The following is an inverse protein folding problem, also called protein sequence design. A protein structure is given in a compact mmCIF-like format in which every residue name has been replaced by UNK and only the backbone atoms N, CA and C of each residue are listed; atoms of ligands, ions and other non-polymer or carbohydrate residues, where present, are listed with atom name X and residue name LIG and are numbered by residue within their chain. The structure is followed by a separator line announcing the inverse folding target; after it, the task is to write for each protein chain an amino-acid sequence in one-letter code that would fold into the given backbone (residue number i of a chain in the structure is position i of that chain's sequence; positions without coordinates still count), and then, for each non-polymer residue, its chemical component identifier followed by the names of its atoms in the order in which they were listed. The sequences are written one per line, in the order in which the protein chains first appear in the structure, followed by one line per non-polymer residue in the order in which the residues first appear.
data_IF_085694177917
#
_entry.id   IF_085694177917
#
_cell.length_a   1.000
_cell.length_b   1.000
_cell.length_c   1.000
_cell.angle_alpha   90.00
_cell.angle_beta   90.00
_cell.angle_gamma   90.00
#
_symmetry.space_group_name_H-M   'P 1'
#
loop_
_entity.id
_entity.type
_entity.pdbx_description
1 polymer ?
#
# COMPACT_ATOMS: atom_id res chain seq x y z
N UNK A 1 28.81 0.67 -6.55
CA UNK A 1 28.53 -0.06 -5.33
C UNK A 1 26.84 0.67 -4.96
N UNK A 2 26.33 -0.89 -4.89
CA UNK A 2 25.33 -0.87 -4.62
C UNK A 2 24.76 -0.59 -3.06
N UNK A 3 24.60 0.61 -2.49
CA UNK A 3 24.71 0.80 -1.55
C UNK A 3 23.70 -0.44 -0.01
N UNK A 4 23.97 -1.02 0.76
CA UNK A 4 23.14 -1.79 1.13
C UNK A 4 21.98 -1.05 2.06
N UNK A 5 20.72 -1.88 1.60
CA UNK A 5 19.96 -0.63 2.27
C UNK A 5 19.58 -1.91 3.58
N UNK A 6 20.00 -0.83 4.41
CA UNK A 6 19.99 -1.06 6.66
C UNK A 6 18.27 -1.40 6.42
N UNK A 7 18.21 -2.55 7.15
CA UNK A 7 16.53 -2.75 7.67
C UNK A 7 16.25 -3.09 9.02
N UNK A 8 15.68 -2.19 9.74
CA UNK A 8 15.07 -3.21 11.13
C UNK A 8 14.42 -4.04 11.37
N UNK A 9 14.07 -5.15 11.72
CA UNK A 9 13.02 -6.03 12.24
C UNK A 9 12.82 -5.34 13.47
N UNK A 10 11.36 -4.65 14.25
CA UNK A 10 11.66 -4.12 15.35
C UNK A 10 10.43 -5.05 16.21
N UNK A 11 10.08 -6.25 17.09
CA UNK A 11 9.44 -7.52 17.70
C UNK A 11 10.24 -8.68 17.77
N UNK A 12 9.48 -9.25 18.10
CA UNK A 12 9.28 -10.52 18.36
C UNK A 12 8.46 -12.06 17.74
N UNK A 13 7.59 -11.17 16.59
CA UNK A 13 6.93 -12.53 16.10
C UNK A 13 7.05 -13.29 15.36
N UNK A 14 6.76 -14.32 15.21
CA UNK A 14 6.75 -15.38 14.01
C UNK A 14 6.85 -15.30 12.57
N UNK A 15 6.05 -14.10 12.75
CA UNK A 15 5.80 -13.56 11.40
C UNK A 15 6.89 -12.73 10.57
N UNK A 16 7.46 -11.85 11.63
CA UNK A 16 8.69 -11.07 11.65
C UNK A 16 10.04 -12.26 11.25
N UNK A 17 10.15 -13.23 11.93
CA UNK A 17 11.11 -14.47 12.07
C UNK A 17 10.99 -14.85 10.24
N UNK A 18 10.03 -15.18 9.76
CA UNK A 18 10.02 -15.52 8.33
C UNK A 18 9.64 -14.38 7.82
N UNK A 19 9.59 -13.51 7.48
CA UNK A 19 9.97 -12.22 6.99
C UNK A 19 11.69 -12.36 6.66
N UNK A 20 12.41 -11.97 8.20
CA UNK A 20 13.41 -11.74 8.29
C UNK A 20 14.41 -12.90 7.45
N UNK A 21 13.84 -13.88 7.46
CA UNK A 21 14.86 -15.83 6.53
C UNK A 21 14.63 -15.33 5.64
N UNK A 22 13.58 -14.77 4.56
CA UNK A 22 13.70 -14.59 2.70
C UNK A 22 13.89 -13.29 2.71
N UNK A 23 14.52 -12.38 3.54
CA UNK A 23 14.82 -10.81 3.72
C UNK A 23 16.21 -11.09 3.53
N UNK A 24 16.92 -12.35 4.40
CA UNK A 24 18.15 -12.79 4.52
C UNK A 24 18.78 -12.86 3.11
N UNK A 25 17.94 -13.29 2.16
CA UNK A 25 18.71 -14.20 0.58
C UNK A 25 19.08 -13.21 -0.53
N UNK A 26 18.66 -11.76 0.18
CA UNK A 26 18.93 -10.28 -0.15
C UNK A 26 20.08 -9.67 -0.37
N UNK A 27 21.21 -10.12 -0.85
CA UNK A 27 22.43 -9.40 0.11
C UNK A 27 22.85 -7.94 0.01
N UNK A 28 22.00 -7.53 -0.93
CA UNK A 28 21.82 -5.85 -0.82
C UNK A 28 21.30 -5.21 0.32
N UNK A 29 21.14 -5.87 2.00
CA UNK A 29 20.18 -5.49 2.47
C UNK A 29 21.22 -6.08 3.85
N UNK A 30 21.36 -5.14 5.30
CA UNK A 30 21.65 -5.37 5.97
C UNK A 30 20.18 -5.71 6.92
N UNK A 31 20.35 -6.13 7.53
CA UNK A 31 19.34 -7.09 8.64
C UNK A 31 19.70 -6.71 9.84
N UNK A 32 19.28 -5.68 10.82
CA UNK A 32 18.93 -6.16 12.34
C UNK A 32 17.70 -6.30 13.01
N UNK A 33 17.67 -6.98 13.88
CA UNK A 33 16.38 -7.55 14.69
C UNK A 33 16.36 -6.86 15.86
N UNK A 34 15.68 -6.08 16.45
CA UNK A 34 15.04 -5.57 17.75
C UNK A 34 14.43 -5.80 18.66
N UNK A 35 13.94 -6.64 20.08
CA UNK A 35 13.46 -7.14 20.27
C UNK A 35 13.00 -5.86 21.44
N UNK A 36 10.91 -6.25 21.34
CA UNK A 36 10.24 -5.20 21.69
C UNK A 36 10.59 -5.20 23.51
N UNK A 37 11.43 -5.98 24.09
CA UNK A 37 11.89 -5.65 25.57
C UNK A 37 12.88 -4.96 25.68
N UNK A 38 13.37 -4.88 24.56
CA UNK A 38 14.56 -3.98 24.46
C UNK A 38 14.82 -2.45 25.14
N UNK A 39 15.45 -2.19 26.48
CA UNK A 39 15.37 -0.90 26.75
C UNK A 39 15.75 0.19 26.19
N UNK A 40 16.95 0.02 25.50
CA UNK A 40 17.20 0.98 24.80
C UNK A 40 17.08 0.80 22.99
N UNK A 41 16.06 0.13 22.57
CA UNK A 41 15.51 -0.28 21.30
C UNK A 41 15.70 1.64 20.54
N UNK A 42 15.40 2.28 20.91
CA UNK A 42 15.39 3.62 20.10
C UNK A 42 16.86 3.77 19.86
N UNK A 43 17.62 3.76 20.90
CA UNK A 43 18.93 4.20 20.72
C UNK A 43 19.77 2.98 19.66
N UNK A 44 19.75 2.10 19.62
CA UNK A 44 20.15 1.06 18.70
C UNK A 44 19.47 1.36 17.44
N UNK A 45 18.29 1.75 17.26
CA UNK A 45 17.98 1.94 15.95
C UNK A 45 18.45 2.85 15.54
N UNK A 46 18.52 4.17 16.37
CA UNK A 46 18.71 5.27 15.54
C UNK A 46 20.94 5.05 15.12
N UNK A 47 21.18 4.42 15.91
CA UNK A 47 22.68 4.19 15.94
C UNK A 47 22.89 3.31 14.47
N UNK A 48 22.21 2.53 14.44
CA UNK A 48 22.10 1.30 13.39
C UNK A 48 21.94 1.94 11.86
N UNK A 49 20.91 3.71 11.83
CA UNK A 49 20.29 4.46 11.16
C UNK A 49 20.26 3.64 10.08
N UNK A 50 18.80 2.70 10.02
CA UNK A 50 18.29 1.83 9.00
C UNK A 50 17.44 3.14 7.62
N UNK A 51 17.29 2.20 6.56
CA UNK A 51 16.38 3.23 5.59
C UNK A 51 15.10 2.69 6.41
N UNK A 52 15.05 1.48 6.60
CA UNK A 52 13.66 1.13 6.95
C UNK A 52 13.75 -0.03 7.79
N UNK A 53 12.61 0.66 8.92
CA UNK A 53 12.40 -0.25 10.31
C UNK A 53 10.60 -0.97 9.50
N UNK A 54 10.57 -2.31 10.04
CA UNK A 54 9.46 -3.19 9.92
C UNK A 54 9.45 -3.40 11.26
N UNK A 55 7.84 -3.44 11.73
CA UNK A 55 7.20 -3.80 12.45
C UNK A 55 5.90 -4.80 12.45
N UNK A 56 5.51 -5.22 13.52
CA UNK A 56 4.21 -6.15 13.07
C UNK A 56 2.89 -5.63 13.50
N UNK A 57 1.75 -5.37 12.94
CA UNK A 57 0.90 -4.43 13.20
C UNK A 57 0.18 -5.40 14.32
N UNK A 58 0.10 -6.72 14.48
CA UNK A 58 -0.91 -7.32 15.29
C UNK A 58 -0.13 -7.56 16.83
N UNK A 59 1.09 -6.93 16.55
CA UNK A 59 1.67 -7.37 17.90
C UNK A 59 2.09 -6.81 18.93
N UNK A 60 3.03 -5.93 18.56
CA UNK A 60 3.58 -4.60 19.42
C UNK A 60 4.03 -3.39 18.45
N UNK A 61 3.38 -2.28 18.36
CA UNK A 61 3.34 -1.29 17.94
C UNK A 61 4.73 -0.50 18.48
N UNK A 62 6.01 0.06 17.90
CA UNK A 62 6.97 1.25 18.10
C UNK A 62 6.27 2.61 19.00
N UNK A 63 6.11 2.77 19.90
CA UNK A 63 5.61 4.35 20.37
C UNK A 63 6.82 4.67 19.99
N UNK A 64 7.93 4.90 19.87
CA UNK A 64 9.27 6.04 19.88
C UNK A 64 8.80 5.51 18.07
N UNK A 65 8.33 5.17 17.17
CA UNK A 65 8.17 4.99 15.55
C UNK A 65 7.80 6.67 14.79
N UNK A 66 6.81 7.33 14.93
CA UNK A 66 6.35 8.58 15.28
C UNK A 66 7.63 9.76 15.70
N UNK A 67 8.33 9.37 16.70
CA UNK A 67 9.87 10.21 16.79
C UNK A 67 10.44 10.31 15.83
N UNK A 68 10.77 8.69 15.44
CA UNK A 68 12.11 8.43 14.62
C UNK A 68 11.57 9.03 13.23
N UNK A 69 10.51 8.71 12.90
CA UNK A 69 10.11 9.95 11.22
C UNK A 69 10.33 11.28 11.95
N UNK A 70 9.88 11.78 12.68
CA UNK A 70 10.30 13.16 13.02
C UNK A 70 11.91 13.15 12.52
N UNK A 71 12.49 12.73 13.28
CA UNK A 71 14.05 13.40 12.90
C UNK A 71 15.07 12.73 12.06
N UNK A 72 13.91 11.27 11.22
CA UNK A 72 14.42 11.15 10.03
C UNK A 72 13.73 11.27 9.08
N UNK A 73 13.79 12.04 8.23
CA UNK A 73 12.62 12.64 7.16
C UNK A 73 12.73 11.22 6.54
N UNK A 74 14.03 10.53 6.03
CA UNK A 74 14.24 9.52 5.22
C UNK A 74 13.58 8.28 5.93
N UNK A 75 13.50 7.92 6.62
CA UNK A 75 13.32 6.54 7.28
C UNK A 75 11.85 5.93 6.54
N UNK A 76 11.59 4.96 6.31
CA UNK A 76 10.21 4.55 6.28
C UNK A 76 10.23 3.33 7.27
N UNK A 77 9.16 3.62 7.32
CA UNK A 77 8.28 2.87 8.64
C UNK A 77 7.30 1.87 7.81
N UNK A 78 7.07 0.50 7.93
CA UNK A 78 6.69 -0.41 7.24
C UNK A 78 5.58 -1.44 8.46
N UNK A 79 4.74 -0.99 8.87
CA UNK A 79 3.84 -1.67 9.64
C UNK A 79 3.57 -3.31 8.61
N UNK A 80 3.57 -4.34 9.16
CA UNK A 80 3.18 -5.99 8.56
C UNK A 80 2.07 -6.69 9.17
N UNK A 81 1.11 -6.78 8.16
CA UNK A 81 -0.13 -7.79 9.25
C UNK A 81 -0.38 -9.12 8.58
N UNK A 82 0.01 -10.33 9.39
CA UNK A 82 -0.01 -11.21 8.85
C UNK A 82 -1.89 -11.58 8.27
N UNK A 83 -2.65 -10.92 9.00
CA UNK A 83 -4.19 -11.28 8.53
C UNK A 83 -4.34 -10.34 7.17
N UNK A 84 -3.86 -9.88 6.53
CA UNK A 84 -3.53 -9.55 5.39
C UNK A 84 -2.73 -8.91 4.53
N UNK A 85 -2.82 -8.94 3.23
CA UNK A 85 -1.82 -8.82 2.12
C UNK A 85 -1.79 -7.32 2.04
N UNK A 86 -2.25 -6.77 2.93
CA UNK A 86 -1.69 -5.22 2.58
C UNK A 86 -0.48 -4.68 3.64
N UNK A 87 0.33 -3.65 3.01
CA UNK A 87 1.38 -2.80 4.15
C UNK A 87 1.14 -1.65 4.20
N UNK A 88 1.04 -1.38 5.66
CA UNK A 88 0.90 0.04 6.28
C UNK A 88 2.24 0.61 6.15
N UNK A 89 2.68 1.38 4.98
CA UNK A 89 4.05 2.65 5.06
C UNK A 89 3.57 3.75 5.48
N UNK A 90 4.33 3.85 6.32
CA UNK A 90 4.42 5.45 7.03
C UNK A 90 5.35 6.10 6.37
N UNK A 91 5.76 7.33 6.49
CA UNK A 91 7.37 7.89 5.42
C UNK A 91 6.62 9.54 6.13
N UNK A 92 7.87 10.12 6.52
CA UNK A 92 7.51 11.83 6.77
C UNK A 92 8.15 12.14 5.89
N UNK A 93 6.72 12.98 4.92
CA UNK A 93 6.76 13.96 4.08
C UNK A 93 6.90 15.37 4.79
N UNK A 94 7.32 16.18 5.67
CA UNK A 94 7.31 17.49 5.78
C UNK A 94 6.91 18.23 5.34
N UNK A 95 5.45 18.69 5.20
CA UNK A 95 4.83 19.97 4.73
C UNK A 95 4.80 20.97 5.54
N UNK A 96 4.75 21.85 5.03
CA UNK A 96 4.22 23.82 5.15
C UNK A 96 3.10 23.97 5.20
N UNK A 97 2.14 23.91 6.59
CA UNK A 97 0.75 24.69 6.57
C UNK A 97 0.76 25.95 7.02
N UNK A 98 0.78 27.03 6.26
CA UNK A 98 0.88 28.25 6.81
C UNK A 98 -0.76 28.54 7.01
N UNK A 99 -1.65 27.89 6.60
CA UNK A 99 -3.48 28.45 6.93
C UNK A 99 -4.06 26.66 7.06
N UNK A 100 -5.04 27.14 8.04
CA UNK A 100 -6.02 25.47 8.44
C UNK A 100 -6.49 25.02 6.96
N UNK A 101 -6.83 26.05 5.64
CA UNK A 101 -7.29 25.72 4.58
C UNK A 101 -6.13 24.48 3.58
N UNK A 102 -4.45 24.40 3.94
CA UNK A 102 -3.72 23.68 4.15
C UNK A 102 -3.66 22.16 4.52
N UNK A 103 -4.10 22.63 5.71
CA UNK A 103 -4.45 20.75 6.28
C UNK A 103 -5.33 20.22 5.67
N UNK A 104 -6.91 20.84 5.34
CA UNK A 104 -7.89 20.64 5.13
C UNK A 104 -7.53 20.00 3.04
N UNK A 105 -6.85 20.80 2.42
CA UNK A 105 -6.10 20.05 1.32
C UNK A 105 -5.30 18.78 1.55
N UNK A 106 -4.54 18.58 2.45
CA UNK A 106 -3.51 17.50 2.62
C UNK A 106 -4.77 16.29 2.96
N UNK A 107 -5.57 16.72 3.72
CA UNK A 107 -6.34 15.63 4.06
C UNK A 107 -7.48 14.89 2.77
N UNK A 108 -7.40 15.98 2.06
CA UNK A 108 -8.19 15.53 0.61
C UNK A 108 -7.59 14.93 -0.54
N UNK A 109 -6.18 14.90 -0.96
CA UNK A 109 -4.82 14.83 -1.14
C UNK A 109 -4.68 13.45 -1.01
N UNK A 110 -4.64 12.91 0.30
CA UNK A 110 -3.59 11.66 1.02
C UNK A 110 -4.99 10.56 1.51
N UNK A 111 -5.98 11.23 1.94
CA UNK A 111 -7.03 10.21 2.02
C UNK A 111 -7.37 9.13 0.68
N UNK A 112 -7.07 9.81 -0.78
CA UNK A 112 -7.87 8.58 -1.65
C UNK A 112 -6.68 8.19 -2.73
N UNK A 113 -5.89 8.27 -1.52
CA UNK A 113 -4.31 7.18 -2.64
C UNK A 113 -3.69 5.48 -1.80
N UNK A 114 -4.84 4.89 -1.63
CA UNK A 114 -4.80 4.12 -1.27
C UNK A 114 -3.74 3.02 -3.18
N UNK A 115 -2.59 2.16 -2.24
CA UNK A 115 -1.68 1.69 -2.92
C UNK A 115 -1.72 0.53 -3.51
N UNK A 116 -2.33 0.81 -5.06
CA UNK A 116 -1.93 -0.27 -5.43
C UNK A 116 -0.52 -1.08 -6.02
N UNK A 117 0.42 -1.73 -5.31
CA UNK A 117 1.36 -2.49 -5.25
C UNK A 117 0.84 -3.92 -5.80
N UNK A 118 1.24 -4.05 -7.17
CA UNK A 118 1.47 -5.25 -7.34
C UNK A 118 0.58 -6.74 -7.87
N UNK A 119 -0.13 -6.26 -8.94
CA UNK A 119 -0.68 -7.93 -9.08
C UNK A 119 -0.30 -8.10 -10.75
N UNK A 120 0.82 -8.41 -10.93
CA UNK A 120 1.28 -8.94 -12.00
C UNK A 120 2.05 -10.04 -11.83
N UNK A 121 1.73 -11.65 -12.16
CA UNK A 121 2.49 -12.19 -12.19
C UNK A 121 0.98 -13.70 -11.96
N UNK A 122 0.47 -13.98 -12.79
CA UNK A 122 0.22 -15.33 -13.69
C UNK A 122 -0.44 -15.22 -15.19
N UNK A 123 0.62 -15.39 -16.08
CA UNK A 123 0.45 -15.95 -17.00
C UNK A 123 0.89 -16.93 -17.80
N UNK A 124 0.07 -17.94 -17.94
CA UNK A 124 0.42 -19.33 -18.96
C UNK A 124 -1.05 -20.01 -19.54
N UNK A 125 -1.56 -19.35 -20.85
CA UNK A 125 -1.87 -20.11 -22.18
C UNK A 125 -2.70 -21.15 -21.98
N UNK A 126 -3.38 -20.50 -23.20
CA UNK A 126 -4.04 -21.81 -24.29
C UNK A 126 -5.43 -21.23 -24.58
N UNK A 127 -5.76 -20.61 -25.81
CA UNK A 127 -5.59 -20.85 -27.22
C UNK A 127 -7.28 -20.63 -28.09
N UNK A 128 -6.92 -19.99 -29.19
CA UNK A 128 -7.73 -19.61 -30.09
C UNK A 128 -8.70 -18.33 -30.12
N UNK A 129 -8.36 -17.42 -31.46
CA UNK A 129 -9.15 -17.67 -32.27
C UNK A 129 -10.45 -17.03 -31.90
N UNK A 130 -10.76 -16.04 -32.25
CA UNK A 130 -11.12 -15.78 -33.53
C UNK A 130 -11.73 -14.18 -34.29
N UNK A 131 -11.84 -13.37 -34.67
CA UNK A 131 -12.59 -12.82 -35.55
C UNK A 131 -12.85 -11.37 -34.48
N UNK A 132 -12.31 -10.10 -35.15
CA UNK A 132 -12.76 -8.94 -35.70
C UNK A 132 -14.31 -9.34 -36.81
N UNK A 133 -15.63 -9.05 -36.32
CA UNK A 133 -16.44 -8.55 -37.25
C UNK A 133 -16.92 -7.35 -36.78
N UNK A 134 -16.50 -6.27 -37.99
CA UNK A 134 -16.88 -4.95 -38.01
C UNK A 134 -17.65 -5.25 -39.10
N UNK A 135 -19.19 -5.51 -39.69
CA UNK A 135 -19.73 -4.99 -40.63
C UNK A 135 -21.04 -4.31 -40.32
N UNK A 136 -21.35 -3.30 -40.51
CA UNK A 136 -22.75 -2.60 -40.90
C UNK A 136 -23.14 -2.62 -41.59
N UNK A 137 -24.48 -3.40 -41.71
CA UNK A 137 -25.38 -2.69 -42.87
C UNK A 137 -26.97 -3.18 -43.25
N UNK A 138 -27.94 -2.56 -42.61
CA UNK A 138 -28.93 -2.46 -43.37
C UNK A 138 -30.50 -3.43 -43.84
N UNK A 139 -31.02 -3.96 -42.66
CA UNK A 139 -32.70 -3.85 -43.37
C UNK A 139 -33.38 -4.11 -42.16
N UNK A 140 -34.25 -3.27 -42.23
CA UNK A 140 -35.80 -3.12 -42.70
C UNK A 140 -36.55 -4.50 -42.39
N UNK A 141 -37.97 -3.86 -41.66
CA UNK A 141 -38.85 -4.37 -41.50
C UNK A 141 -39.87 -4.61 -40.56
N UNK A 142 -40.30 -3.77 -39.61
CA UNK A 142 -41.97 -3.62 -39.95
C UNK A 142 -42.41 -4.25 -39.22
N UNK A 143 -43.79 -3.67 -38.45
CA UNK A 143 -44.61 -4.11 -38.12
C UNK A 143 -44.38 -4.64 -36.13
N UNK A 144 -45.32 -4.10 -35.32
CA UNK A 144 -46.64 -3.14 -35.47
C UNK A 144 -46.82 -2.55 -33.95
N UNK A 145 -47.71 -1.31 -34.95
CA UNK A 145 -48.73 -0.94 -33.42
C UNK A 145 -49.00 -1.83 -32.79
N UNK A 146 -49.31 -0.78 -31.08
CA UNK A 146 -50.66 -0.73 -30.12
C UNK A 146 -49.98 0.18 -29.44
N UNK A 147 -50.40 1.60 -29.06
CA UNK A 147 -51.57 2.25 -28.64
C UNK A 147 -51.72 1.63 -26.90
N UNK A 148 -51.88 2.97 -26.09
CA UNK A 148 -52.43 3.50 -25.46
C UNK A 148 -51.75 4.02 -24.09
N UNK A 149 -51.02 5.87 -24.42
CA UNK A 149 -51.65 6.54 -23.73
C UNK A 149 -52.21 7.03 -22.15
N UNK A 150 -50.92 7.37 -22.25
CA UNK A 150 -50.76 8.90 -21.90
C UNK A 150 -52.12 9.11 -20.56
N UNK A 151 -51.06 9.50 -19.51
CA UNK A 151 -52.24 9.66 -18.27
C UNK A 151 -52.79 10.86 -18.48
N UNK A 152 -54.30 10.98 -18.12
CA UNK A 152 -54.77 12.83 -17.65
C UNK A 152 -54.88 12.64 -15.82
N UNK A 153 -54.45 13.23 -15.31
CA UNK A 153 -55.06 13.89 -13.88
C UNK A 153 -55.32 14.75 -14.33
N UNK A 154 -56.63 14.92 -13.63
CA UNK A 154 -57.51 16.39 -12.94
C UNK A 154 -58.09 16.04 -12.30
N UNK A 155 -57.78 16.98 -11.08
CA UNK A 155 -59.21 16.99 -10.01
C UNK A 155 -60.81 16.91 -9.81
#
# INVERSE_FOLDING_TARGET
MVADARVVLYGNSVFLAGIKTELQRYEALDLRTVEVSCPDARELIRAFNPHALLFDLAAAQPDFAVALLRERPDLLLIGVDPTCDELLVLSSHPQQALAVSDIVKVIHLEGGRAVEIGRQGEGERRGGEELISIMQESSSDEFNKRDSDKGVSNN
#
